data_IF_947191831820
#
_entry.id   IF_947191831820
#
_cell.length_a   1.000
_cell.length_b   1.000
_cell.length_c   1.000
_cell.angle_alpha   90.00
_cell.angle_beta   90.00
_cell.angle_gamma   90.00
#
_symmetry.space_group_name_H-M   'P 1'
#
loop_
_entity.id
_entity.type
_entity.pdbx_description
1 polymer ?
#
# COMPACT_ATOMS: atom_id res chain seq x y z
N UNK A 1 -12.49 -8.87 -20.90
CA UNK A 1 -13.42 -7.59 -20.07
C UNK A 1 -12.28 -6.87 -19.46
N UNK A 2 -11.95 -5.52 -20.48
CA UNK A 2 -11.27 -4.48 -19.90
C UNK A 2 -12.22 -3.61 -19.41
N UNK A 3 -12.23 -3.90 -17.72
CA UNK A 3 -13.26 -2.92 -16.95
C UNK A 3 -11.65 -1.82 -16.58
N UNK A 4 -11.81 -0.68 -16.83
CA UNK A 4 -11.36 0.62 -15.93
C UNK A 4 -11.47 0.29 -14.52
N UNK A 5 -10.18 0.22 -13.66
CA UNK A 5 -10.33 -0.16 -12.43
C UNK A 5 -11.40 0.78 -11.61
N UNK A 6 -12.55 0.32 -11.35
CA UNK A 6 -13.63 1.16 -10.82
C UNK A 6 -13.51 0.43 -9.13
N UNK A 7 -13.53 1.46 -8.40
CA UNK A 7 -13.53 1.16 -6.88
C UNK A 7 -14.40 0.43 -6.60
N UNK A 8 -13.91 -0.46 -5.75
CA UNK A 8 -14.94 -1.06 -4.75
C UNK A 8 -15.80 0.00 -3.31
N UNK A 9 -17.10 -0.03 -3.50
CA UNK A 9 -17.28 0.31 -2.24
C UNK A 9 -17.76 -0.06 -1.26
N UNK A 10 -17.34 0.44 0.38
CA UNK A 10 -17.56 -0.75 1.26
C UNK A 10 -18.91 -0.29 2.22
N UNK A 11 -19.85 -0.64 2.44
CA UNK A 11 -21.48 0.20 2.54
C UNK A 11 -21.43 -1.32 3.86
N UNK A 12 -22.22 -0.42 4.93
CA UNK A 12 -23.06 -1.46 5.85
C UNK A 12 -24.50 -1.70 5.16
N UNK A 13 -24.99 -3.23 5.09
CA UNK A 13 -26.28 -3.46 4.70
C UNK A 13 -27.08 -3.19 6.16
N UNK A 14 -28.67 -2.70 5.30
CA UNK A 14 -29.91 -2.64 6.31
C UNK A 14 -30.46 -3.28 5.55
N UNK A 15 -31.08 -4.61 6.18
CA UNK A 15 -31.93 -5.67 5.16
C UNK A 15 -33.53 -5.09 5.81
N UNK A 16 -34.56 -4.45 4.81
CA UNK A 16 -35.90 -4.31 4.90
C UNK A 16 -36.92 -4.16 3.86
N UNK A 17 -37.94 -4.49 4.42
CA UNK A 17 -38.91 -5.16 3.50
C UNK A 17 -38.96 -4.15 2.02
N UNK A 18 -38.28 -4.26 1.02
CA UNK A 18 -38.54 -3.25 -0.28
C UNK A 18 -37.78 -3.54 -1.32
N UNK A 19 -39.00 -3.62 -2.53
CA UNK A 19 -38.58 -3.94 -3.77
C UNK A 19 -37.38 -3.57 -4.30
N UNK A 20 -36.81 -2.54 -3.75
CA UNK A 20 -36.05 -1.42 -4.47
C UNK A 20 -34.33 -1.22 -3.53
N UNK A 21 -33.25 -0.94 -4.42
CA UNK A 21 -32.51 -0.89 -3.51
C UNK A 21 -31.41 0.88 -3.15
N UNK A 22 -32.13 1.50 -1.82
CA UNK A 22 -31.25 2.72 -1.93
C UNK A 22 -29.87 2.36 -0.89
N UNK A 23 -29.41 3.40 -1.39
CA UNK A 23 -27.93 3.98 -1.03
C UNK A 23 -27.67 4.94 -0.05
N UNK A 24 -27.90 4.93 1.13
CA UNK A 24 -27.67 6.23 2.09
C UNK A 24 -25.70 6.48 2.37
N UNK A 25 -25.79 7.82 1.29
CA UNK A 25 -24.16 8.25 1.67
C UNK A 25 -23.77 9.36 2.50
N UNK A 26 -22.95 9.32 3.28
CA UNK A 26 -23.00 10.57 4.39
C UNK A 26 -23.02 11.65 3.97
N UNK A 27 -23.20 12.69 4.47
CA UNK A 27 -22.96 14.44 3.88
C UNK A 27 -21.54 14.56 3.42
N UNK A 28 -21.62 15.24 2.11
CA UNK A 28 -20.32 15.57 1.28
C UNK A 28 -19.58 14.05 1.01
N UNK A 29 -20.23 12.87 1.22
CA UNK A 29 -19.24 11.76 0.20
C UNK A 29 -19.20 12.12 -0.77
N UNK A 30 -17.94 12.01 -1.36
CA UNK A 30 -17.31 11.54 -3.31
C UNK A 30 -17.67 10.82 -3.50
N UNK A 31 -18.39 9.72 -3.14
CA UNK A 31 -18.57 7.98 -3.84
C UNK A 31 -19.14 8.38 -4.88
N UNK A 32 -18.20 7.63 -5.94
CA UNK A 32 -19.50 7.97 -7.13
C UNK A 32 -19.84 6.68 -7.49
N UNK A 33 -21.40 7.04 -6.98
CA UNK A 33 -22.23 6.04 -7.27
C UNK A 33 -23.48 6.27 -8.18
N UNK A 34 -24.23 5.65 -8.65
CA UNK A 34 -25.09 5.75 -10.03
C UNK A 34 -26.61 5.38 -9.62
N UNK A 35 -27.31 6.05 -9.60
CA UNK A 35 -28.88 5.41 -9.81
C UNK A 35 -29.05 5.06 -10.99
N UNK A 36 -29.96 3.99 -10.60
CA UNK A 36 -30.38 3.56 -11.60
C UNK A 36 -29.21 1.92 -12.20
N UNK A 37 -27.97 2.23 -11.53
CA UNK A 37 -26.90 0.70 -11.51
C UNK A 37 -27.10 -0.62 -10.56
N UNK A 38 -26.73 -1.58 -11.83
CA UNK A 38 -26.90 -2.55 -10.42
C UNK A 38 -25.26 -2.61 -10.36
N UNK A 39 -25.37 -3.29 -9.03
CA UNK A 39 -23.84 -3.89 -8.31
C UNK A 39 -23.98 -5.74 -7.77
N UNK A 40 -23.48 -6.38 -7.91
CA UNK A 40 -23.35 -7.23 -7.31
C UNK A 40 -22.74 -6.77 -5.83
N UNK A 41 -23.36 -7.23 -5.00
CA UNK A 41 -23.00 -7.33 -3.38
C UNK A 41 -22.68 -8.52 -2.94
N UNK A 42 -21.46 -8.06 -2.43
CA UNK A 42 -21.16 -9.45 -1.53
C UNK A 42 -20.21 -8.89 -0.24
N UNK A 43 -20.62 -9.98 0.68
CA UNK A 43 -20.43 -9.87 1.74
C UNK A 43 -18.82 -9.33 2.44
N UNK A 44 -18.12 -8.35 3.13
CA UNK A 44 -17.01 -8.49 4.10
C UNK A 44 -16.47 -9.64 4.85
N UNK A 45 -17.97 -9.65 5.50
CA UNK A 45 -17.48 -11.10 6.14
C UNK A 45 -16.83 -12.40 5.89
N UNK A 46 -15.68 -12.67 6.40
CA UNK A 46 -15.04 -13.78 5.66
C UNK A 46 -16.56 -15.09 6.11
N UNK A 47 -16.52 -15.24 7.58
CA UNK A 47 -17.51 -16.29 7.89
C UNK A 47 -19.09 -16.45 7.35
N UNK A 48 -19.60 -15.36 6.84
CA UNK A 48 -20.88 -15.12 6.11
C UNK A 48 -20.60 -15.17 4.50
N UNK A 49 -19.54 -16.11 3.72
CA UNK A 49 -19.92 -15.84 2.44
C UNK A 49 -21.07 -15.79 1.36
N UNK A 50 -21.76 -14.32 1.39
CA UNK A 50 -23.06 -14.27 0.71
C UNK A 50 -22.84 -13.22 -0.51
N UNK A 51 -23.17 -13.46 -1.58
CA UNK A 51 -23.72 -12.70 -2.44
C UNK A 51 -24.75 -12.49 -3.07
N UNK A 52 -25.42 -11.35 -3.55
CA UNK A 52 -26.44 -11.06 -4.25
C UNK A 52 -26.43 -9.94 -5.18
N UNK A 53 -28.07 -9.89 -5.70
CA UNK A 53 -27.96 -8.65 -6.86
C UNK A 53 -28.57 -7.22 -5.50
N UNK A 54 -28.68 -5.76 -6.12
CA UNK A 54 -28.71 -4.89 -5.67
C UNK A 54 -28.56 -3.68 -6.66
N UNK A 55 -29.95 -3.22 -7.77
CA UNK A 55 -30.02 -2.27 -8.35
C UNK A 55 -30.54 -0.67 -7.42
N UNK A 56 -29.39 -0.02 -7.57
CA UNK A 56 -29.57 1.02 -6.43
C UNK A 56 -30.63 2.26 -7.42
N UNK A 57 -31.62 2.41 -6.86
CA UNK A 57 -32.31 3.33 -7.82
C UNK A 57 -33.05 4.60 -6.86
N UNK A 58 -32.43 4.57 -5.91
CA UNK A 58 -31.83 6.26 -5.12
C UNK A 58 -30.89 6.22 -4.68
N UNK A 59 -30.55 7.65 -4.30
CA UNK A 59 -28.95 7.73 -3.54
C UNK A 59 -29.73 8.93 -2.90
N UNK A 60 -29.50 8.31 -1.10
CA UNK A 60 -30.28 9.61 -0.24
C UNK A 60 -28.74 10.41 0.62
N UNK A 61 -28.98 10.88 1.32
CA UNK A 61 -28.07 11.30 2.37
C UNK A 61 -28.46 11.15 3.56
N UNK A 62 -27.54 10.76 4.47
CA UNK A 62 -27.68 10.33 6.04
C UNK A 62 -26.61 10.87 7.02
N UNK A 63 -26.87 11.37 7.69
CA UNK A 63 -26.56 11.68 9.06
C UNK A 63 -24.67 10.95 9.55
N UNK A 64 -25.36 9.30 9.31
CA UNK A 64 -24.61 8.56 9.89
C UNK A 64 -23.00 8.95 9.07
N UNK A 65 -21.75 8.38 9.57
CA UNK A 65 -20.40 8.72 9.21
C UNK A 65 -20.30 7.34 8.28
N UNK A 66 -20.87 6.27 8.01
CA UNK A 66 -20.83 5.20 7.01
C UNK A 66 -21.69 5.37 5.96
N UNK A 67 -21.70 4.78 4.52
CA UNK A 67 -22.92 4.63 3.70
C UNK A 67 -23.47 3.42 4.16
N UNK A 68 -24.49 3.60 3.88
CA UNK A 68 -26.00 2.39 3.98
C UNK A 68 -26.37 2.09 2.76
N UNK A 69 -26.29 0.71 2.82
CA UNK A 69 -27.21 -0.17 1.49
C UNK A 69 -28.52 -0.50 2.43
N UNK A 70 -29.80 0.19 1.77
CA UNK A 70 -31.12 -0.70 2.26
C UNK A 70 -31.84 -1.11 1.05
N UNK A 71 -31.87 -2.82 1.29
CA UNK A 71 -31.99 -3.62 0.34
C UNK A 71 -32.89 -4.37 0.86
N UNK A 72 -34.06 -5.29 -0.28
CA UNK A 72 -34.83 -6.16 0.47
C UNK A 72 -34.44 -7.46 1.17
N UNK A 73 -35.36 -7.60 2.03
CA UNK A 73 -34.37 -8.62 3.16
C UNK A 73 -34.35 -10.17 2.94
N UNK A 74 -35.24 -10.34 1.76
CA UNK A 74 -35.40 -11.44 1.20
C UNK A 74 -34.41 -11.93 0.27
N UNK A 75 -33.70 -10.77 -0.34
CA UNK A 75 -32.06 -10.78 -1.02
C UNK A 75 -31.38 -10.88 -0.34
N UNK A 76 -30.75 -9.96 1.12
CA UNK A 76 -29.92 -10.45 1.45
C UNK A 76 -29.44 -11.85 2.09
N UNK A 77 -30.21 -12.51 2.01
CA UNK A 77 -30.30 -13.88 2.99
C UNK A 77 -30.02 -13.96 4.45
N UNK A 78 -28.45 -14.58 3.91
CA UNK A 78 -27.98 -14.76 5.85
C UNK A 78 -27.36 -13.29 6.47
N UNK A 79 -27.43 -12.19 5.62
CA UNK A 79 -27.05 -11.16 6.00
C UNK A 79 -27.60 -10.01 7.22
N UNK A 80 -27.32 -9.34 8.37
CA UNK A 80 -27.92 -9.19 9.05
C UNK A 80 -27.71 -7.67 9.10
N UNK A 81 -28.65 -6.94 9.89
CA UNK A 81 -28.28 -5.25 9.40
C UNK A 81 -26.98 -4.80 10.70
N UNK A 82 -26.09 -3.98 9.82
CA UNK A 82 -24.94 -3.12 10.25
C UNK A 82 -23.70 -4.45 9.91
N UNK A 83 -24.12 -5.76 8.97
CA UNK A 83 -23.02 -6.62 8.54
C UNK A 83 -22.37 -5.76 7.30
N UNK A 84 -20.59 -5.62 7.05
CA UNK A 84 -20.26 -4.91 6.17
C UNK A 84 -20.14 -5.78 5.02
N UNK A 85 -20.41 -4.80 3.77
CA UNK A 85 -20.80 -5.74 2.09
C UNK A 85 -19.85 -4.48 1.38
N UNK A 86 -19.31 -5.52 0.44
CA UNK A 86 -18.92 -4.61 -0.81
C UNK A 86 -19.72 -4.70 -2.42
N UNK A 87 -19.69 -3.38 -2.58
CA UNK A 87 -20.60 -2.92 -4.04
C UNK A 87 -19.40 -2.88 -5.13
N UNK A 88 -19.53 -3.82 -6.02
CA UNK A 88 -19.17 -3.89 -7.55
C UNK A 88 -20.03 -3.84 -8.21
N UNK A 89 -19.82 -2.47 -9.28
CA UNK A 89 -21.08 -2.39 -10.63
C UNK A 89 -20.48 -3.31 -11.50
N UNK A 90 -21.54 -3.71 -11.88
CA UNK A 90 -21.84 -5.45 -12.46
C UNK A 90 -23.02 -5.20 -13.64
N UNK A 91 -22.20 -4.92 -15.16
CA UNK A 91 -22.77 -5.30 -16.18
C UNK A 91 -23.52 -6.50 -16.17
N UNK A 92 -24.77 -6.71 -15.98
CA UNK A 92 -25.46 -7.98 -15.86
C UNK A 92 -26.02 -8.32 -17.45
N UNK A 93 -26.04 -9.50 -17.82
CA UNK A 93 -26.19 -9.79 -19.60
C UNK A 93 -27.34 -10.21 -19.16
N UNK A 94 -27.75 -9.70 -20.56
CA UNK A 94 -29.40 -10.39 -20.86
C UNK A 94 -29.30 -11.62 -21.18
N UNK A 95 -30.15 -12.69 -20.13
CA UNK A 95 -30.53 -14.30 -20.58
C UNK A 95 -31.00 -14.39 -21.93
N UNK A 96 -30.09 -15.40 -22.70
CA UNK A 96 -30.61 -15.92 -23.80
C UNK A 96 -32.12 -16.85 -23.64
N UNK A 97 -31.55 -17.76 -22.27
CA UNK A 97 -32.54 -18.90 -21.72
C UNK A 97 -32.69 -18.05 -19.85
N UNK A 98 -34.12 -18.23 -19.65
CA UNK A 98 -34.22 -18.57 -17.94
C UNK A 98 -35.36 -19.68 -17.93
N UNK A 99 -35.07 -20.55 -17.27
CA UNK A 99 -35.68 -21.60 -16.74
C UNK A 99 -36.50 -20.74 -14.70
N UNK A 100 -37.43 -21.31 -14.48
CA UNK A 100 -38.32 -20.56 -13.80
C UNK A 100 -38.75 -22.18 -13.43
N UNK A 101 -38.21 -22.61 -11.96
CA UNK A 101 -39.26 -23.49 -11.08
C UNK A 101 -40.20 -23.03 -10.56
N UNK A 102 -41.79 -23.95 -10.92
CA UNK A 102 -43.04 -23.66 -9.75
C UNK A 102 -42.93 -24.89 -9.22
N UNK A 103 -44.11 -24.80 -8.01
CA UNK A 103 -44.71 -25.64 -7.16
C UNK A 103 -45.80 -26.47 -8.34
N UNK A 104 -45.75 -28.07 -8.53
CA UNK A 104 -46.68 -29.16 -8.76
C UNK A 104 -47.84 -28.28 -8.04
N UNK A 105 -48.42 -27.96 -7.28
CA UNK A 105 -49.95 -27.42 -7.37
C UNK A 105 -50.07 -26.77 -8.00
N UNK A 106 -49.18 -26.01 -8.73
CA UNK A 106 -50.19 -24.64 -10.03
C UNK A 106 -50.52 -25.51 -11.50
N UNK A 107 -51.91 -26.15 -11.06
CA UNK A 107 -52.66 -27.56 -12.18
C UNK A 107 -52.72 -26.42 -13.58
N UNK A 108 -53.18 -25.02 -14.27
CA UNK A 108 -52.73 -24.57 -15.09
C UNK A 108 -51.73 -23.92 -15.54
N UNK A 109 -50.92 -24.40 -14.76
CA UNK A 109 -48.74 -23.52 -15.50
C UNK A 109 -48.92 -25.37 -15.61
N UNK A 110 -48.57 -25.12 -16.93
CA UNK A 110 -47.30 -26.88 -17.12
C UNK A 110 -45.87 -26.72 -17.83
N UNK A 111 -45.45 -27.46 -17.63
CA UNK A 111 -43.70 -27.53 -18.35
C UNK A 111 -43.73 -27.08 -19.11
N UNK A 112 -42.77 -26.50 -19.42
CA UNK A 112 -42.53 -26.15 -21.41
C UNK A 112 -41.95 -24.55 -20.80
N UNK A 113 -42.07 -24.11 -22.98
CA UNK A 113 -41.91 -23.08 -22.78
C UNK A 113 -43.08 -21.37 -22.66
N UNK A 114 -42.82 -20.48 -21.67
CA UNK A 114 -44.12 -19.62 -21.13
C UNK A 114 -43.64 -18.38 -21.67
N UNK A 115 -42.65 -18.04 -22.46
CA UNK A 115 -41.72 -16.79 -22.72
C UNK A 115 -42.94 -15.42 -23.06
N UNK A 116 -43.93 -15.93 -23.95
CA UNK A 116 -45.42 -14.83 -24.30
C UNK A 116 -46.14 -14.29 -22.76
N UNK A 117 -45.99 -15.31 -21.47
CA UNK A 117 -46.76 -15.32 -20.54
C UNK A 117 -45.97 -14.61 -19.35
N UNK A 118 -44.46 -15.17 -19.22
CA UNK A 118 -43.68 -14.29 -18.18
C UNK A 118 -42.87 -13.08 -18.88
N UNK A 119 -42.43 -13.60 -20.39
CA UNK A 119 -41.42 -12.11 -20.69
C UNK A 119 -41.95 -10.79 -20.15
N UNK A 120 -43.62 -10.12 -20.34
CA UNK A 120 -43.75 -9.07 -19.99
C UNK A 120 -43.86 -8.48 -18.60
N UNK A 121 -43.95 -9.01 -17.70
CA UNK A 121 -44.28 -8.84 -16.35
C UNK A 121 -42.53 -9.11 -16.07
N UNK A 122 -41.94 -9.97 -16.62
CA UNK A 122 -40.43 -10.04 -15.97
C UNK A 122 -39.40 -8.86 -16.74
N UNK A 123 -39.90 -8.69 -18.16
CA UNK A 123 -38.55 -7.25 -18.93
C UNK A 123 -38.51 -6.63 -17.48
N UNK A 124 -36.73 -6.10 -18.15
CA UNK A 124 -35.95 -5.23 -16.85
C UNK A 124 -35.60 -6.23 -15.67
N UNK A 125 -36.50 -6.70 -15.20
CA UNK A 125 -35.94 -7.61 -13.57
C UNK A 125 -34.71 -8.43 -13.74
N UNK A 126 -33.62 -8.44 -12.46
CA UNK A 126 -32.90 -9.54 -12.71
C UNK A 126 -32.61 -10.34 -11.81
N UNK A 127 -32.19 -11.02 -11.81
CA UNK A 127 -32.55 -12.49 -11.91
C UNK A 127 -30.78 -13.11 -11.33
N UNK A 128 -30.74 -13.25 -9.78
CA UNK A 128 -29.79 -14.47 -9.34
C UNK A 128 -30.45 -15.86 -9.21
N UNK A 129 -29.15 -16.90 -8.67
CA UNK A 129 -30.06 -18.00 -8.56
C UNK A 129 -30.87 -18.66 -7.56
N UNK A 130 -32.08 -18.79 -7.37
CA UNK A 130 -33.18 -19.43 -6.76
C UNK A 130 -33.56 -18.06 -6.16
N UNK A 131 -33.34 -16.54 -6.97
CA UNK A 131 -34.11 -15.41 -6.30
C UNK A 131 -36.18 -15.70 -6.66
N UNK A 132 -36.54 -15.41 -5.75
CA UNK A 132 -37.61 -15.49 -5.77
C UNK A 132 -38.75 -14.83 -6.64
N UNK A 133 -39.67 -15.60 -7.35
CA UNK A 133 -40.31 -14.67 -8.44
C UNK A 133 -41.93 -14.86 -7.90
N UNK A 134 -42.54 -13.92 -7.59
CA UNK A 134 -43.91 -13.83 -7.56
C UNK A 134 -44.55 -12.63 -8.09
N UNK A 135 -45.15 -13.01 -9.52
CA UNK A 135 -46.09 -12.00 -10.57
C UNK A 135 -47.52 -12.90 -10.35
N UNK A 136 -47.59 -11.66 -11.13
CA UNK A 136 -49.21 -11.94 -11.30
C UNK A 136 -48.92 -12.65 -13.38
N UNK A 137 -49.47 -13.62 -13.50
CA UNK A 137 -49.68 -13.72 -15.20
C UNK A 137 -50.60 -14.17 -15.29
N UNK A 138 -51.22 -13.39 -17.02
CA UNK A 138 -52.74 -13.99 -17.21
C UNK A 138 -52.24 -15.67 -18.25
N UNK A 139 -53.13 -16.54 -17.37
CA UNK A 139 -53.38 -17.55 -18.10
C UNK A 139 -54.57 -18.19 -18.45
N UNK A 140 -55.00 -18.26 -20.11
CA UNK A 140 -56.27 -17.91 -20.44
C UNK A 140 -56.95 -16.78 -20.29
N UNK A 141 -58.16 -16.43 -19.37
CA UNK A 141 -58.87 -15.48 -18.83
C UNK A 141 -58.85 -15.50 -17.68
N UNK A 142 -58.05 -15.86 -16.93
CA UNK A 142 -57.33 -15.84 -15.35
C UNK A 142 -56.08 -15.34 -14.89
N UNK A 143 -56.09 -14.11 -14.49
CA UNK A 143 -55.36 -13.53 -13.74
C UNK A 143 -54.74 -15.14 -12.60
N UNK A 144 -53.37 -15.45 -12.29
CA UNK A 144 -52.85 -16.33 -11.70
C UNK A 144 -51.20 -15.45 -10.77
N UNK A 145 -51.46 -15.08 -9.25
CA UNK A 145 -49.83 -15.02 -8.92
C UNK A 145 -49.17 -16.65 -8.67
N UNK A 146 -48.34 -16.30 -9.72
CA UNK A 146 -47.03 -17.81 -9.83
C UNK A 146 -46.19 -17.33 -8.56
N UNK A 147 -45.71 -18.28 -8.02
CA UNK A 147 -44.91 -18.42 -6.82
C UNK A 147 -43.54 -19.57 -7.45
N UNK A 148 -42.66 -19.12 -7.79
CA UNK A 148 -41.35 -19.31 -7.67
C UNK A 148 -40.38 -19.29 -7.44
N UNK A 149 -39.34 -19.60 -8.65
CA UNK A 149 -37.96 -19.28 -8.45
C UNK A 149 -37.30 -19.32 -9.63
N UNK A 150 -36.16 -18.60 -9.93
CA UNK A 150 -35.25 -18.63 -10.95
C UNK A 150 -34.49 -20.04 -10.45
N UNK A 151 -34.27 -21.01 -11.59
CA UNK A 151 -33.50 -22.21 -11.37
C UNK A 151 -32.69 -22.19 -12.20
N UNK A 152 -32.58 -22.13 -13.46
CA UNK A 152 -31.45 -21.92 -14.17
C UNK A 152 -31.30 -20.89 -15.18
N UNK A 153 -30.11 -20.39 -15.58
CA UNK A 153 -30.22 -19.42 -16.57
C UNK A 153 -29.07 -19.19 -17.83
N UNK A 154 -29.33 -19.35 -19.14
CA UNK A 154 -27.62 -18.68 -19.96
C UNK A 154 -27.89 -17.23 -20.50
N UNK A 155 -26.77 -16.69 -20.09
CA UNK A 155 -25.38 -17.34 -19.40
C UNK A 155 -25.61 -17.44 -17.93
N UNK A 156 -25.04 -18.04 -17.09
CA UNK A 156 -25.32 -18.10 -15.93
C UNK A 156 -25.62 -17.15 -14.72
N UNK A 157 -26.31 -17.27 -13.92
CA UNK A 157 -26.67 -16.29 -13.00
C UNK A 157 -25.51 -15.57 -12.60
N UNK A 158 -25.18 -13.86 -12.11
CA UNK A 158 -26.87 -13.46 -12.60
C UNK A 158 -26.70 -12.63 -14.22
N UNK A 159 -28.46 -12.78 -14.18
CA UNK A 159 -28.51 -12.13 -15.85
C UNK A 159 -30.05 -11.35 -15.11
N UNK A 160 -29.78 -10.36 -16.68
CA UNK A 160 -31.38 -9.58 -16.76
C UNK A 160 -32.35 -10.12 -17.83
N UNK A 161 -33.61 -10.40 -17.56
CA UNK A 161 -34.50 -10.34 -18.52
C UNK A 161 -34.46 -9.56 -19.41
N UNK A 162 -34.80 -9.50 -20.70
CA UNK A 162 -34.72 -8.35 -21.95
C UNK A 162 -35.68 -9.26 -23.33
N UNK A 163 -35.55 -8.61 -24.33
CA UNK A 163 -36.59 -9.01 -25.46
C UNK A 163 -36.17 -10.31 -25.94
N UNK A 164 -35.13 -10.49 -26.01
CA UNK A 164 -34.69 -11.92 -26.45
C UNK A 164 -34.92 -13.42 -25.35
N UNK A 165 -35.23 -12.89 -24.11
CA UNK A 165 -35.16 -13.73 -22.86
C UNK A 165 -36.03 -15.25 -23.59
N UNK A 166 -35.90 -16.19 -23.50
CA UNK A 166 -36.40 -17.60 -23.76
C UNK A 166 -36.75 -17.89 -22.02
N UNK A 167 -37.93 -18.30 -21.50
CA UNK A 167 -38.56 -18.49 -20.28
C UNK A 167 -39.23 -19.77 -20.48
N UNK A 168 -38.69 -20.64 -19.88
CA UNK A 168 -39.25 -22.10 -19.11
C UNK A 168 -39.61 -22.57 -18.25
N UNK A 169 -40.80 -23.02 -17.91
CA UNK A 169 -41.44 -23.59 -16.43
C UNK A 169 -41.05 -24.85 -16.49
N UNK A 170 -40.22 -25.34 -15.07
CA UNK A 170 -40.37 -26.26 -14.95
C UNK A 170 -40.81 -26.56 -13.40
N UNK A 171 -41.83 -27.61 -13.27
CA UNK A 171 -42.29 -27.88 -12.09
C UNK A 171 -41.53 -28.78 -11.00
N UNK A 172 -41.52 -28.72 -9.93
CA UNK A 172 -40.91 -29.32 -8.83
C UNK A 172 -41.75 -29.38 -7.50
N UNK A 173 -41.84 -30.12 -6.95
CA UNK A 173 -42.12 -30.63 -5.91
C UNK A 173 -41.55 -29.43 -4.72
N UNK A 174 -41.85 -29.53 -3.02
CA UNK A 174 -41.70 -28.84 -2.47
C UNK A 174 -40.06 -29.19 -1.86
N UNK A 175 -39.90 -30.59 -2.08
CA UNK A 175 -38.45 -30.72 -1.41
C UNK A 175 -37.60 -30.22 -2.64
N UNK A 176 -37.57 -30.54 -3.85
CA UNK A 176 -36.79 -30.53 -4.99
C UNK A 176 -36.78 -28.61 -4.99
N UNK A 177 -37.87 -27.93 -4.89
CA UNK A 177 -37.50 -26.45 -4.55
C UNK A 177 -36.55 -26.02 -2.86
N UNK A 178 -37.09 -26.67 -2.41
CA UNK A 178 -36.38 -26.51 -0.71
C UNK A 178 -34.93 -26.88 -0.94
N UNK A 179 -34.33 -27.83 -1.94
CA UNK A 179 -32.93 -28.28 -2.72
C UNK A 179 -32.40 -27.39 -3.36
N UNK A 180 -33.33 -26.76 -4.17
CA UNK A 180 -32.41 -26.02 -5.25
C UNK A 180 -32.08 -24.23 -4.58
N UNK A 181 -33.35 -23.83 -3.94
CA UNK A 181 -32.93 -22.86 -2.49
C UNK A 181 -31.65 -22.86 -2.11
N UNK A 182 -31.30 -24.05 -1.13
CA UNK A 182 -29.95 -24.85 -0.70
C UNK A 182 -28.77 -24.77 -1.76
N UNK A 183 -28.91 -25.13 -2.83
CA UNK A 183 -27.82 -25.06 -3.68
C UNK A 183 -27.40 -24.22 -4.15
N UNK A 184 -28.67 -23.46 -4.33
CA UNK A 184 -28.36 -21.59 -4.79
C UNK A 184 -27.51 -20.76 -3.26
N UNK A 185 -28.14 -20.76 -3.00
CA UNK A 185 -27.02 -20.16 -1.42
C UNK A 185 -25.85 -20.99 -1.23
N UNK A 186 -25.14 -22.48 -1.13
CA UNK A 186 -24.26 -22.64 -1.45
C UNK A 186 -23.50 -22.06 -2.93
N UNK A 187 -23.98 -22.19 -4.11
CA UNK A 187 -23.63 -21.20 -5.08
C UNK A 187 -23.36 -19.80 -4.72
N UNK A 188 -23.99 -18.85 -4.07
CA UNK A 188 -24.20 -17.50 -3.99
C UNK A 188 -22.78 -17.12 -2.79
N UNK A 189 -22.94 -18.00 -2.09
CA UNK A 189 -21.50 -18.60 -1.16
C UNK A 189 -20.32 -18.65 -1.79
N UNK A 190 -20.30 -19.61 -2.56
CA UNK A 190 -19.13 -19.79 -3.60
C UNK A 190 -18.87 -18.64 -4.17
N UNK A 191 -19.69 -18.16 -4.81
CA UNK A 191 -18.99 -16.93 -5.87
C UNK A 191 -18.41 -15.68 -5.21
N UNK A 192 -19.59 -15.48 -3.48
CA UNK A 192 -18.60 -14.47 -2.69
C UNK A 192 -17.07 -15.03 -2.35
N UNK A 193 -16.92 -15.88 -1.86
CA UNK A 193 -15.43 -16.58 -1.90
C UNK A 193 -14.47 -16.80 -3.19
N UNK A 194 -14.99 -17.01 -4.27
CA UNK A 194 -14.02 -17.05 -5.39
C UNK A 194 -14.06 -15.49 -5.71
N UNK A 195 -14.43 -14.56 -5.57
CA UNK A 195 -14.50 -13.54 -6.10
C UNK A 195 -13.54 -12.38 -4.50
N UNK A 196 -13.78 -13.02 -3.51
CA UNK A 196 -12.74 -12.53 -2.42
C UNK A 196 -11.31 -12.93 -2.00
N UNK A 197 -11.41 -14.30 -3.03
CA UNK A 197 -9.68 -14.96 -2.92
C UNK A 197 -9.05 -14.24 -4.25
N UNK A 198 -10.19 -13.73 -5.34
CA UNK A 198 -9.51 -13.07 -6.84
C UNK A 198 -8.86 -11.60 -6.00
N UNK A 199 -9.69 -10.99 -5.26
CA UNK A 199 -9.06 -9.37 -4.91
C UNK A 199 -8.15 -9.73 -3.93
N UNK A 200 -8.03 -10.96 -2.93
CA UNK A 200 -6.68 -11.07 -2.12
C UNK A 200 -5.79 -11.22 -3.40
N UNK A 201 -5.62 -12.17 -3.73
CA UNK A 201 -4.51 -12.49 -4.92
C UNK A 201 -4.33 -10.97 -5.75
N UNK A 202 -5.12 -10.47 -6.64
CA UNK A 202 -5.05 -9.20 -6.83
C UNK A 202 -4.35 -8.39 -5.83
N UNK A 203 -5.12 -7.82 -4.81
CA UNK A 203 -3.94 -6.87 -3.83
C UNK A 203 -2.66 -7.74 -3.45
N UNK A 204 -2.36 -8.59 -3.12
CA UNK A 204 -1.36 -9.62 -3.14
C UNK A 204 0.00 -9.25 -4.44
N UNK A 205 -0.52 -9.25 -5.68
CA UNK A 205 -0.24 -8.98 -6.37
C UNK A 205 0.48 -7.36 -6.80
N UNK A 206 -0.61 -6.30 -5.80
CA UNK A 206 -0.42 -5.30 -6.69
C UNK A 206 0.61 -4.97 -4.70
N UNK A 207 0.73 -5.94 -3.68
CA UNK A 207 1.53 -5.45 -2.77
C UNK A 207 3.13 -6.06 -3.32
N UNK A 208 3.08 -6.69 -4.13
CA UNK A 208 4.42 -7.41 -4.46
C UNK A 208 4.90 -6.26 -5.60
N UNK A 209 4.20 -5.75 -6.33
CA UNK A 209 4.60 -4.70 -7.51
C UNK A 209 4.59 -3.96 -6.48
N UNK A 210 4.29 -2.97 -5.40
CA UNK A 210 4.45 -1.54 -4.68
C UNK A 210 6.16 -1.81 -4.06
N UNK A 211 5.80 -3.48 -3.18
CA UNK A 211 7.54 -3.71 -2.64
C UNK A 211 8.46 -3.89 -3.57
N UNK A 212 8.24 -4.78 -5.10
CA UNK A 212 9.18 -4.59 -6.08
C UNK A 212 9.87 -3.25 -6.46
N UNK A 213 8.90 -2.45 -6.77
CA UNK A 213 9.27 -1.17 -7.24
C UNK A 213 9.28 -0.37 -6.60
N UNK A 214 10.66 -0.53 -5.45
CA UNK A 214 11.23 0.00 -4.48
C UNK A 214 10.99 1.92 -4.41
N UNK A 215 9.06 1.92 -3.89
CA UNK A 215 8.76 3.02 -3.27
C UNK A 215 9.82 2.85 -1.96
N UNK A 216 10.17 4.50 -1.56
CA UNK A 216 10.77 4.69 -0.25
C UNK A 216 10.04 3.69 0.79
N UNK A 217 10.71 3.12 1.72
CA UNK A 217 10.90 2.46 2.79
C UNK A 217 10.85 2.87 4.33
N UNK A 218 10.08 3.22 5.11
CA UNK A 218 9.98 3.67 6.30
C UNK A 218 9.71 2.41 7.08
N UNK A 219 10.89 2.01 7.80
CA UNK A 219 10.57 0.85 9.40
C UNK A 219 10.64 1.66 10.09
N UNK A 220 10.06 1.43 11.12
CA UNK A 220 10.42 1.54 12.80
C UNK A 220 9.75 -0.03 13.45
N UNK A 221 10.47 -0.23 14.72
CA UNK A 221 10.72 -1.12 15.24
C UNK A 221 10.30 -0.24 16.83
N UNK A 222 9.49 -1.00 17.45
CA UNK A 222 8.68 -0.98 19.22
C UNK A 222 9.08 -2.21 20.00
N UNK A 223 9.51 -1.90 21.09
CA UNK A 223 9.44 -2.99 21.76
C UNK A 223 8.90 -2.68 23.00
N UNK A 224 7.89 -3.66 23.07
CA UNK A 224 6.99 -3.99 24.35
C UNK A 224 6.62 -4.49 25.17
N UNK A 225 6.59 -4.03 26.88
CA UNK A 225 6.62 -5.06 27.72
C UNK A 225 5.74 -5.45 28.66
N UNK A 226 4.96 -6.32 29.66
CA UNK A 226 3.91 -5.82 30.96
C UNK A 226 2.49 -6.04 29.97
N UNK A 227 2.37 -6.48 28.86
CA UNK A 227 0.96 -6.55 28.54
C UNK A 227 0.26 -7.88 28.80
N UNK A 228 -1.07 -8.19 29.47
CA UNK A 228 -1.51 -9.10 29.52
C UNK A 228 -2.09 -9.99 28.95
N UNK A 229 -2.11 -9.02 27.70
CA UNK A 229 -2.76 -10.31 26.36
C UNK A 229 -2.58 -9.26 24.97
N UNK A 230 -1.73 -9.90 24.27
CA UNK A 230 -0.96 -10.00 23.18
C UNK A 230 -2.25 -9.44 21.87
N UNK A 231 -3.17 -9.79 22.02
CA UNK A 231 -4.43 -10.07 21.22
C UNK A 231 -4.88 -8.25 21.26
N UNK A 232 -5.19 -7.69 22.31
CA UNK A 232 -5.54 -6.36 22.70
C UNK A 232 -4.71 -5.50 22.03
N UNK A 233 -3.29 -5.68 21.65
CA UNK A 233 -2.32 -4.83 21.30
C UNK A 233 -2.46 -5.10 19.69
N UNK A 234 -3.17 -6.12 18.81
CA UNK A 234 -2.97 -6.63 17.55
C UNK A 234 -4.56 -5.84 17.49
N UNK A 235 -5.39 -5.68 18.28
CA UNK A 235 -6.94 -5.29 17.93
C UNK A 235 -7.01 -3.73 18.35
N UNK A 236 -5.82 -3.16 18.69
CA UNK A 236 -5.49 -1.95 18.79
C UNK A 236 -4.93 -1.42 17.27
N UNK A 237 -4.26 -2.16 16.94
CA UNK A 237 -3.46 -2.11 15.92
C UNK A 237 -4.35 -1.91 14.38
N UNK A 238 -5.52 -3.38 14.50
CA UNK A 238 -6.49 -3.10 13.53
C UNK A 238 -7.72 -1.60 13.68
N UNK A 239 -7.57 -1.38 14.55
CA UNK A 239 -8.61 -0.14 15.68
C UNK A 239 -7.80 1.43 14.45
N UNK A 240 -6.42 1.19 14.72
CA UNK A 240 -5.46 2.42 13.88
C UNK A 240 -5.49 2.71 12.38
N UNK A 241 -5.77 1.48 12.08
CA UNK A 241 -5.79 0.82 10.50
C UNK A 241 -7.21 0.49 10.23
N UNK A 242 -8.42 1.04 10.71
CA UNK A 242 -9.53 1.00 10.65
C UNK A 242 -10.21 1.87 9.26
N UNK A 243 -10.62 1.89 8.52
CA UNK A 243 -11.12 2.19 7.24
C UNK A 243 -10.05 2.44 6.19
N UNK A 244 -9.13 1.72 6.35
CA UNK A 244 -7.83 1.26 5.21
C UNK A 244 -8.52 0.27 4.71
N UNK A 245 -8.29 -0.22 3.25
CA UNK A 245 -7.80 -1.53 3.01
C UNK A 245 -7.10 -2.90 3.64
N UNK A 246 -7.71 -3.58 4.11
CA UNK A 246 -6.89 -4.83 4.64
C UNK A 246 -6.65 -5.43 3.76
N UNK A 247 -5.70 -6.14 3.59
CA UNK A 247 -4.61 -7.43 2.31
C UNK A 247 -4.62 -8.34 2.80
N UNK A 248 -3.86 -8.29 4.03
CA UNK A 248 -3.64 -9.27 4.29
C UNK A 248 -3.34 -9.53 6.27
N UNK A 249 -4.11 -10.20 6.80
CA UNK A 249 -4.46 -10.52 8.07
C UNK A 249 -4.21 -11.78 8.98
N UNK A 250 -3.32 -12.51 9.40
CA UNK A 250 -3.01 -13.66 9.96
C UNK A 250 -2.35 -13.41 11.60
N UNK A 251 -2.89 -13.89 12.17
CA UNK A 251 -2.51 -14.27 13.35
C UNK A 251 -2.32 -15.56 14.12
N UNK A 252 -1.03 -15.97 14.96
CA UNK A 252 -0.95 -17.10 15.06
C UNK A 252 -0.11 -17.26 16.37
N UNK A 253 -1.27 -18.22 17.55
CA UNK A 253 -0.52 -18.53 18.54
C UNK A 253 -0.07 -20.27 19.14
N UNK A 254 1.02 -20.14 19.10
CA UNK A 254 1.54 -21.68 19.93
C UNK A 254 2.94 -21.60 20.71
N UNK A 255 2.77 -22.35 21.85
CA UNK A 255 3.41 -22.05 22.65
C UNK A 255 3.80 -20.73 23.38
N UNK A 256 2.48 -20.22 23.55
CA UNK A 256 3.01 -18.74 24.75
C UNK A 256 4.18 -17.63 23.43
N UNK A 257 3.93 -18.31 21.78
CA UNK A 257 4.17 -17.34 21.41
C UNK A 257 3.40 -16.75 20.66
N UNK A 258 3.32 -15.55 20.17
CA UNK A 258 2.24 -14.72 19.63
C UNK A 258 2.63 -13.80 17.91
N UNK A 259 2.36 -14.60 17.38
CA UNK A 259 3.01 -13.28 16.31
C UNK A 259 1.82 -12.63 15.11
N UNK A 260 1.50 -11.98 14.77
CA UNK A 260 0.50 -11.64 14.05
C UNK A 260 1.13 -10.48 12.90
N UNK A 261 0.19 -10.35 11.46
CA UNK A 261 0.70 -10.13 10.85
C UNK A 261 -0.32 -9.07 10.19
N UNK A 262 -0.65 -7.89 9.68
CA UNK A 262 -1.22 -6.96 9.28
C UNK A 262 -0.69 -5.73 8.90
N UNK A 263 -1.42 -6.06 6.68
CA UNK A 263 -1.31 -5.22 5.85
C UNK A 263 -2.30 -4.46 5.24
N UNK A 264 -2.26 -3.44 5.23
CA UNK A 264 -2.99 -2.38 4.59
C UNK A 264 -2.68 -1.87 3.19
N UNK A 265 -3.32 -0.71 2.61
CA UNK A 265 -3.20 -0.17 1.53
C UNK A 265 -3.46 1.49 1.70
N UNK A 266 -3.22 2.32 1.75
CA UNK A 266 -3.60 3.55 1.56
C UNK A 266 -3.85 3.91 0.18
N UNK A 267 -4.87 4.26 -0.22
CA UNK A 267 -4.93 4.93 -1.59
C UNK A 267 -4.84 6.36 -1.90
N UNK A 268 -4.79 7.04 -2.88
CA UNK A 268 -5.07 8.25 -2.74
C UNK A 268 -5.92 8.46 -4.38
N UNK A 269 -7.40 8.98 -4.16
CA UNK A 269 -7.94 8.71 -5.06
C UNK A 269 -8.57 7.21 -5.37
N UNK A 270 -8.00 6.35 -6.52
CA UNK A 270 -8.26 4.97 -6.93
C UNK A 270 -6.97 4.18 -6.49
N UNK A 271 -6.26 5.16 -7.02
CA UNK A 271 -4.27 4.36 -7.14
C UNK A 271 -4.34 3.84 -5.66
N UNK A 272 -3.60 2.50 -5.37
CA UNK A 272 -3.01 2.34 -4.39
C UNK A 272 -1.00 3.36 -4.29
N UNK A 273 -1.54 4.10 -3.35
CA UNK A 273 0.37 4.84 -3.38
C UNK A 273 0.97 4.28 -2.12
N UNK A 274 0.47 3.61 -1.50
CA UNK A 274 1.09 3.30 -0.03
C UNK A 274 0.54 2.03 0.54
N UNK A 275 1.54 1.30 1.44
CA UNK A 275 0.98 0.13 1.86
C UNK A 275 1.88 0.41 3.58
N UNK A 276 0.83 0.15 4.31
CA UNK A 276 1.25 -0.51 5.92
C UNK A 276 1.33 -1.48 6.36
N UNK A 277 2.16 -1.74 6.41
CA UNK A 277 2.25 -3.38 7.43
C UNK A 277 2.62 -3.24 9.19
N UNK A 278 2.37 -3.60 9.87
CA UNK A 278 2.42 -3.91 11.03
C UNK A 278 2.90 -5.95 11.60
N UNK A 279 3.94 -5.89 12.03
CA UNK A 279 4.21 -7.19 12.58
C UNK A 279 4.70 -7.45 14.08
N UNK A 280 3.93 -8.03 14.21
CA UNK A 280 3.70 -8.24 16.21
C UNK A 280 4.23 -9.45 16.33
N UNK A 281 5.18 -9.84 17.04
CA UNK A 281 6.01 -10.84 17.73
C UNK A 281 6.18 -10.64 18.83
N UNK A 282 5.78 -11.81 19.88
CA UNK A 282 5.93 -11.47 21.25
C UNK A 282 5.92 -12.92 21.62
N UNK A 283 6.13 -13.18 23.19
CA UNK A 283 6.49 -14.17 24.19
C UNK A 283 6.35 -13.67 25.49
N UNK A 284 5.59 -14.28 26.36
CA UNK A 284 5.35 -14.10 27.63
C UNK A 284 4.80 -12.85 27.82
N UNK A 285 4.44 -11.88 27.02
CA UNK A 285 3.48 -10.90 26.95
C UNK A 285 4.52 -9.73 26.99
N UNK A 286 6.03 -9.92 26.69
CA UNK A 286 6.63 -8.44 26.10
C UNK A 286 6.91 -9.22 24.56
N UNK A 287 7.68 -8.14 23.67
CA UNK A 287 7.57 -8.54 21.74
C UNK A 287 8.14 -7.50 21.38
N UNK A 288 7.73 -7.45 20.38
CA UNK A 288 8.44 -6.54 19.21
C UNK A 288 7.21 -6.11 18.62
N UNK A 289 6.66 -4.42 17.97
CA UNK A 289 6.10 -4.50 16.62
C UNK A 289 6.93 -3.63 16.00
N UNK A 290 6.74 -4.33 14.76
CA UNK A 290 7.93 -3.31 13.11
C UNK A 290 6.76 -2.96 12.48
N UNK A 291 6.62 -1.50 12.32
CA UNK A 291 5.64 -1.18 11.40
C UNK A 291 6.51 -0.77 10.11
N UNK A 292 6.00 -0.87 9.05
CA UNK A 292 6.77 -0.73 7.47
C UNK A 292 6.00 0.15 6.97
N UNK A 293 6.37 0.90 6.37
CA UNK A 293 5.48 1.69 5.51
C UNK A 293 6.17 2.15 4.31
N UNK A 294 5.56 1.50 2.68
CA UNK A 294 6.31 1.71 1.54
C UNK A 294 5.37 2.67 0.99
N UNK A 295 5.94 3.78 1.04
CA UNK A 295 4.95 4.92 -0.26
C UNK A 295 6.24 5.43 -1.30
N UNK A 296 5.58 6.10 -2.62
CA UNK A 296 6.14 6.27 -3.77
C UNK A 296 6.97 7.73 -3.31
N UNK A 297 6.72 7.79 -1.93
CA UNK A 297 7.40 9.47 -1.60
C UNK A 297 8.17 9.08 -0.33
N UNK A 298 9.29 9.23 -0.70
CA UNK A 298 9.97 9.05 0.93
C UNK A 298 9.46 9.51 2.41
N UNK A 299 9.41 11.37 2.30
CA UNK A 299 8.86 12.27 3.44
C UNK A 299 7.22 11.56 3.29
N UNK A 300 6.83 11.40 2.65
CA UNK A 300 5.20 11.13 2.66
C UNK A 300 5.14 9.54 3.81
N UNK A 301 6.03 8.39 3.52
CA UNK A 301 6.27 7.09 4.13
C UNK A 301 6.77 7.34 5.57
N UNK A 302 8.18 8.33 6.15
CA UNK A 302 8.43 8.82 7.16
C UNK A 302 7.19 9.46 7.48
N UNK A 303 6.58 10.90 7.63
CA UNK A 303 5.66 11.30 7.79
C UNK A 303 4.22 10.43 8.25
N UNK A 304 4.07 9.15 7.72
CA UNK A 304 2.87 8.81 8.23
C UNK A 304 3.21 7.57 9.16
N UNK A 305 4.41 6.82 8.83
CA UNK A 305 5.11 5.99 9.19
C UNK A 305 5.49 6.69 11.11
N UNK A 306 5.51 7.82 11.18
CA UNK A 306 5.68 8.84 12.33
C UNK A 306 4.35 8.85 13.17
N UNK A 307 3.42 9.27 12.19
CA UNK A 307 2.04 9.50 12.94
C UNK A 307 1.32 8.48 13.43
N UNK A 308 1.56 7.14 12.74
CA UNK A 308 0.85 5.94 12.80
C UNK A 308 1.66 6.04 14.30
N UNK A 309 3.10 5.77 14.49
CA UNK A 309 3.76 5.98 16.07
C UNK A 309 3.44 6.14 16.88
N UNK A 310 2.90 7.60 16.69
CA UNK A 310 2.14 8.46 17.71
C UNK A 310 0.91 8.05 18.08
N UNK A 311 0.12 8.19 17.38
CA UNK A 311 -1.01 7.27 17.59
C UNK A 311 -1.19 6.11 18.30
N UNK A 312 -0.31 4.94 18.16
CA UNK A 312 -0.27 3.91 18.44
C UNK A 312 0.43 4.57 20.09
N UNK A 313 1.10 5.19 20.63
CA UNK A 313 1.49 5.50 21.47
C UNK A 313 0.51 6.04 22.82
N UNK A 314 -0.67 7.09 21.68
CA UNK A 314 -1.52 7.75 22.43
C UNK A 314 -2.66 6.26 22.85
N UNK A 315 -2.83 5.37 22.02
CA UNK A 315 -3.58 4.62 22.79
C UNK A 315 -3.29 3.48 23.50
N UNK A 316 -1.67 3.19 24.02
CA UNK A 316 -1.44 2.59 24.84
C UNK A 316 -1.63 3.29 26.49
N UNK A 317 -1.87 5.03 26.54
CA UNK A 317 -2.10 5.42 27.99
C UNK A 317 -3.13 4.45 28.33
N UNK A 318 -3.89 4.00 27.79
CA UNK A 318 -5.28 3.01 27.98
C UNK A 318 -5.30 1.23 28.67
N UNK A 319 -3.36 1.00 28.59
CA UNK A 319 -3.32 0.01 28.54
C UNK A 319 -2.05 -0.64 29.70
N UNK A 320 -2.28 -1.52 30.08
CA UNK A 320 -1.09 -1.78 31.93
C UNK A 320 0.16 -2.87 30.53
N UNK A 321 0.79 -1.71 30.24
CA UNK A 321 1.60 -2.11 29.73
C UNK A 321 3.19 -0.74 29.45
N UNK A 322 4.42 -1.01 28.67
CA UNK A 322 5.15 -0.30 28.46
C UNK A 322 5.27 -0.42 27.57
N UNK A 323 5.10 0.60 26.14
CA UNK A 323 5.90 1.04 25.24
C UNK A 323 6.89 1.42 25.00
N UNK A 324 8.28 1.21 24.75
CA UNK A 324 9.42 1.86 24.83
C UNK A 324 9.88 1.70 23.23
N UNK A 325 9.18 3.39 22.63
CA UNK A 325 9.85 3.34 21.31
C UNK A 325 11.31 3.24 20.75
N UNK A 326 12.34 2.32 20.84
CA UNK A 326 13.18 2.05 20.51
C UNK A 326 13.78 2.44 19.37
N UNK A 327 14.21 3.33 19.13
CA UNK A 327 14.77 4.40 18.31
C UNK A 327 15.00 4.04 16.74
N UNK A 328 14.36 4.99 15.93
CA UNK A 328 14.71 4.69 14.17
C UNK A 328 15.71 4.29 13.99
N UNK A 329 15.85 3.02 13.99
CA UNK A 329 16.78 2.66 13.04
C UNK A 329 17.24 2.82 12.04
N UNK A 330 17.26 4.18 11.65
CA UNK A 330 17.96 4.51 10.21
C UNK A 330 18.77 3.35 9.41
N UNK A 331 19.28 2.94 8.51
CA UNK A 331 19.55 2.48 7.59
C UNK A 331 21.28 2.75 7.57
N UNK A 332 22.12 1.78 7.43
CA UNK A 332 23.82 1.81 6.95
C UNK A 332 23.69 2.86 5.75
N UNK A 333 22.89 2.49 4.82
CA UNK A 333 22.64 3.04 3.37
C UNK A 333 22.23 4.29 3.53
N UNK A 334 21.49 4.69 4.01
CA UNK A 334 20.67 6.33 4.22
C UNK A 334 21.74 6.98 5.14
N UNK A 335 22.71 6.53 5.77
CA UNK A 335 23.70 7.41 6.56
C UNK A 335 25.01 7.48 4.93
N UNK A 336 25.29 6.44 4.42
CA UNK A 336 25.92 6.33 3.54
C UNK A 336 25.77 7.59 2.45
N UNK A 337 24.48 7.79 2.04
CA UNK A 337 23.38 8.60 1.20
C UNK A 337 24.14 10.02 1.59
N UNK A 338 23.73 10.27 2.83
CA UNK A 338 23.78 11.32 3.75
C UNK A 338 25.25 11.88 3.43
N UNK A 339 26.33 10.98 3.80
CA UNK A 339 27.98 11.50 4.12
C UNK A 339 27.98 11.75 2.38
N UNK A 340 27.92 10.96 1.80
CA UNK A 340 28.00 11.38 0.22
C UNK A 340 27.50 12.91 -0.06
N UNK A 341 26.20 12.89 0.17
CA UNK A 341 25.54 14.38 -0.39
C UNK A 341 26.42 15.43 0.27
N UNK A 342 27.13 15.32 1.62
CA UNK A 342 28.14 15.99 1.75
C UNK A 342 28.81 16.31 1.65
N UNK A 343 29.50 15.42 0.49
CA UNK A 343 30.94 15.47 -0.55
C UNK A 343 30.82 16.31 -1.77
N UNK A 344 29.27 16.77 -2.10
CA UNK A 344 29.19 17.61 -3.27
C UNK A 344 29.16 19.00 -2.72
N UNK A 345 29.41 19.50 -1.51
CA UNK A 345 29.71 20.66 -0.69
C UNK A 345 30.95 21.06 -0.96
N UNK A 346 31.59 20.45 -0.11
CA UNK A 346 32.86 20.82 0.03
C UNK A 346 33.66 18.90 -0.15
N UNK A 347 35.45 19.01 -0.89
CA UNK A 347 36.04 18.34 -1.14
C UNK A 347 36.40 16.97 -0.36
N UNK A 348 36.99 17.68 1.16
CA UNK A 348 37.12 17.04 2.17
C UNK A 348 36.52 17.62 3.39
N UNK A 349 36.13 16.87 4.97
CA UNK A 349 35.09 17.34 5.68
C UNK A 349 35.37 16.10 7.01
N UNK A 350 35.36 16.90 8.43
CA UNK A 350 36.11 16.28 9.35
C UNK A 350 34.30 15.11 9.68
N UNK A 351 34.74 13.53 9.74
CA UNK A 351 33.46 13.70 10.11
C UNK A 351 32.66 13.55 11.34
N UNK A 352 33.41 14.05 12.19
CA UNK A 352 32.90 14.55 13.52
C UNK A 352 31.21 15.63 13.20
N UNK A 353 32.05 16.75 12.05
CA UNK A 353 31.69 17.95 11.50
C UNK A 353 29.89 17.56 10.52
N UNK A 354 30.39 16.05 9.91
CA UNK A 354 28.93 15.33 9.10
C UNK A 354 27.85 15.09 9.99
N UNK A 355 28.67 14.22 11.44
CA UNK A 355 27.80 13.73 11.88
C UNK A 355 26.63 15.07 12.55
N UNK A 356 27.29 16.20 13.21
CA UNK A 356 26.55 17.38 13.56
C UNK A 356 25.82 17.65 12.82
N UNK A 357 26.35 18.08 11.35
CA UNK A 357 24.80 18.42 10.56
C UNK A 357 23.67 17.27 10.49
N UNK A 358 24.04 16.19 10.48
CA UNK A 358 23.70 15.06 10.40
C UNK A 358 22.38 14.85 11.65
N UNK A 359 23.09 15.32 12.87
CA UNK A 359 21.95 15.05 13.99
C UNK A 359 21.48 16.85 13.88
N UNK A 360 21.36 17.42 13.82
CA UNK A 360 20.79 18.81 13.34
C UNK A 360 19.57 18.49 12.31
N UNK A 361 20.12 17.69 11.03
CA UNK A 361 18.94 17.97 10.08
C UNK A 361 18.32 16.34 10.17
N UNK A 362 18.53 15.25 10.58
CA UNK A 362 18.05 14.49 11.27
C UNK A 362 17.91 13.86 12.78
N UNK A 363 17.48 14.72 13.67
CA UNK A 363 17.77 14.86 15.01
C UNK A 363 16.79 13.04 15.63
N UNK A 364 16.09 12.56 14.21
CA UNK A 364 15.13 11.38 14.71
C UNK A 364 16.07 10.05 14.59
N UNK A 365 17.36 10.17 13.92
CA UNK A 365 18.05 9.02 13.46
C UNK A 365 18.48 8.30 14.54
N UNK A 366 19.64 9.11 15.56
CA UNK A 366 20.14 8.77 16.92
C UNK A 366 21.05 8.23 15.98
N UNK A 367 22.13 8.86 15.59
CA UNK A 367 23.18 8.23 14.77
C UNK A 367 24.64 8.72 15.79
N UNK A 368 24.75 7.22 17.05
CA UNK A 368 26.23 7.49 17.93
C UNK A 368 27.50 7.25 16.72
N UNK A 369 28.47 8.00 16.95
CA UNK A 369 29.69 8.09 16.93
C UNK A 369 30.39 7.19 16.18
N UNK A 370 30.27 6.03 16.70
CA UNK A 370 30.46 4.78 16.41
C UNK A 370 30.30 4.07 15.35
N UNK A 371 28.79 4.32 15.40
CA UNK A 371 27.77 4.07 14.06
C UNK A 371 28.28 4.86 13.02
N UNK A 372 28.38 5.70 12.87
CA UNK A 372 28.99 6.92 11.69
C UNK A 372 30.51 6.25 11.39
N UNK A 373 31.08 6.04 12.69
CA UNK A 373 32.61 5.61 12.20
C UNK A 373 32.81 4.48 11.23
N UNK A 374 32.13 3.12 11.92
CA UNK A 374 31.65 2.18 11.11
C UNK A 374 31.35 2.13 9.45
N UNK A 375 29.99 3.36 9.73
CA UNK A 375 29.76 3.29 8.39
C UNK A 375 30.86 3.48 7.05
N UNK A 376 31.39 4.85 7.65
CA UNK A 376 32.47 5.56 6.92
C UNK A 376 33.93 4.65 6.77
N UNK A 377 34.13 4.00 7.60
CA UNK A 377 34.83 2.86 7.12
C UNK A 377 34.76 1.78 6.02
N UNK A 378 33.85 1.57 6.30
CA UNK A 378 32.94 0.26 5.18
C UNK A 378 32.99 1.42 3.57
N UNK A 379 32.13 2.64 3.74
CA UNK A 379 32.50 3.44 2.74
C UNK A 379 33.94 3.69 1.90
N UNK A 380 34.88 3.57 3.31
CA UNK A 380 36.46 3.46 2.17
C UNK A 380 36.43 2.32 1.65
N UNK A 381 36.53 1.17 2.30
CA UNK A 381 36.58 -0.18 1.89
C UNK A 381 35.99 -0.05 0.46
N UNK A 382 34.64 -0.09 0.34
CA UNK A 382 34.17 0.21 -0.71
C UNK A 382 34.33 0.84 -2.06
N UNK A 383 35.42 2.39 -1.60
CA UNK A 383 35.75 3.09 -3.01
C UNK A 383 34.35 3.77 -2.89
N UNK A 384 33.55 4.15 -2.35
CA UNK A 384 32.02 4.97 -1.84
C UNK A 384 33.03 6.47 -1.87
N UNK A 385 34.21 6.70 -0.87
CA UNK A 385 34.70 7.50 -0.74
C UNK A 385 36.08 7.78 -0.74
N UNK A 386 37.10 8.32 -1.34
CA UNK A 386 38.40 8.46 -1.64
C UNK A 386 39.19 7.68 -0.77
N UNK A 387 39.15 8.25 0.59
CA UNK A 387 40.02 8.14 1.66
C UNK A 387 39.23 8.57 3.03
N UNK A 388 39.11 7.70 3.98
CA UNK A 388 39.16 7.96 5.49
C UNK A 388 40.42 8.23 6.10
N UNK A 389 40.74 9.24 6.45
CA UNK A 389 42.34 9.27 7.05
C UNK A 389 42.31 9.66 8.60
N UNK A 390 42.59 9.42 9.30
CA UNK A 390 43.00 9.30 10.88
C UNK A 390 43.86 10.21 10.91
N UNK A 391 43.17 11.85 11.41
CA UNK A 391 44.50 12.69 11.90
C UNK A 391 45.22 12.16 13.35
N UNK A 392 46.37 13.36 13.47
CA UNK A 392 46.95 12.99 14.76
C UNK A 392 46.70 13.55 15.52
N UNK A 393 45.15 14.12 15.58
CA UNK A 393 44.41 14.83 16.61
C UNK A 393 43.45 13.60 17.16
N UNK A 394 43.37 12.61 16.59
CA UNK A 394 42.85 10.91 16.76
C UNK A 394 41.23 11.17 15.96
N UNK A 395 40.97 12.53 15.16
CA UNK A 395 39.55 12.54 14.29
C UNK A 395 39.09 12.25 13.32
N UNK A 396 38.56 11.93 12.43
CA UNK A 396 38.53 11.23 11.32
C UNK A 396 38.55 12.25 9.98
N UNK A 397 39.16 12.33 8.84
CA UNK A 397 38.84 13.43 7.74
C UNK A 397 38.47 12.44 6.90
N UNK A 398 37.22 12.72 5.90
CA UNK A 398 36.73 12.15 4.97
C UNK A 398 36.74 12.77 3.39
N UNK A 399 37.74 12.40 2.75
CA UNK A 399 38.28 12.72 1.61
C UNK A 399 36.96 12.11 0.34
N UNK A 400 36.31 12.74 -0.26
CA UNK A 400 35.13 12.28 -1.09
C UNK A 400 35.99 12.15 -2.53
N UNK A 401 36.88 13.12 -3.20
CA UNK A 401 37.42 13.05 -4.42
C UNK A 401 38.77 12.34 -4.02
N UNK A 402 39.91 11.62 -4.88
CA UNK A 402 41.03 11.52 -4.76
C UNK A 402 41.83 12.75 -4.68
N UNK A 403 42.79 12.61 -3.83
CA UNK A 403 43.76 13.93 -3.36
C UNK A 403 44.57 13.78 -5.19
N UNK A 404 44.35 12.98 -5.73
CA UNK A 404 45.23 12.79 -7.30
C UNK A 404 44.23 13.17 -7.77
N UNK A 405 43.44 13.56 -8.34
CA UNK A 405 41.84 13.70 -8.58
C UNK A 405 41.35 15.12 -8.70
N UNK A 406 41.79 16.04 -7.49
CA UNK A 406 41.49 17.77 -7.21
C UNK A 406 41.79 18.06 -8.44
N UNK A 407 41.44 18.94 -9.28
CA UNK A 407 41.82 20.11 -10.51
C UNK A 407 42.48 21.39 -9.91
N UNK A 408 43.43 21.11 -8.87
CA UNK A 408 44.28 21.30 -8.44
C UNK A 408 45.56 21.28 -8.64
N UNK A 409 46.11 20.21 -8.62
CA UNK A 409 47.41 20.08 -9.46
C UNK A 409 47.69 20.57 -10.90
N UNK A 410 46.37 20.23 -11.83
CA UNK A 410 46.11 20.82 -13.33
C UNK A 410 46.30 22.18 -13.53
N UNK A 411 45.64 22.73 -12.37
CA UNK A 411 45.74 24.66 -12.41
C UNK A 411 47.43 24.92 -12.15
N UNK A 412 48.25 23.97 -11.17
CA UNK A 412 49.59 24.45 -10.62
C UNK A 412 49.94 24.34 -12.11
N UNK A 413 49.89 23.64 -12.75
CA UNK A 413 50.62 22.92 -13.58
C UNK A 413 50.14 24.04 -15.08
N UNK A 414 48.84 23.90 -15.24
CA UNK A 414 48.42 25.42 -16.21
C UNK A 414 49.33 26.60 -16.23
N UNK A 415 49.44 26.34 -14.41
CA UNK A 415 50.20 28.11 -14.07
C UNK A 415 52.02 27.73 -14.37
N UNK A 416 52.49 26.45 -14.30
CA UNK A 416 53.29 26.39 -14.76
C UNK A 416 54.26 26.29 -15.83
N UNK A 417 53.23 26.33 -17.08
CA UNK A 417 53.30 26.09 -18.20
C UNK A 417 53.82 27.39 -18.59
N UNK A 418 53.11 28.52 -18.16
CA UNK A 418 53.59 30.10 -18.21
C UNK A 418 54.90 30.56 -18.16
N UNK A 419 55.07 29.60 -16.67
CA UNK A 419 56.67 30.77 -16.35
C UNK A 419 57.65 29.64 -15.40
N UNK A 420 57.40 28.45 -16.59
CA UNK A 420 58.45 27.60 -16.13
C UNK A 420 58.85 26.67 -14.28
N UNK A 421 58.66 28.12 -13.49
CA UNK A 421 59.48 27.74 -12.08
C UNK A 421 58.35 28.48 -11.47
N UNK A 422 57.89 27.81 -10.12
CA UNK A 422 56.86 28.64 -9.48
C UNK A 422 57.41 28.43 -7.88
N UNK A 423 56.91 29.63 -7.18
CA UNK A 423 57.27 29.49 -6.00
C UNK A 423 55.97 29.12 -4.62
N UNK A 424 55.84 29.23 -3.90
CA UNK A 424 54.48 28.67 -2.52
C UNK A 424 53.47 30.31 -3.13
N UNK A 425 54.37 31.41 -2.96
CA UNK A 425 53.64 32.54 -2.99
C UNK A 425 53.02 32.80 -4.47
N UNK A 426 53.72 32.07 -5.53
CA UNK A 426 53.13 32.35 -6.68
C UNK A 426 51.77 32.15 -6.92
N UNK A 427 51.64 30.56 -6.47
CA UNK A 427 50.37 30.03 -6.52
C UNK A 427 49.51 30.36 -5.65
N UNK A 428 49.89 31.05 -4.31
CA UNK A 428 48.84 31.88 -3.66
C UNK A 428 47.97 32.86 -4.19
N UNK A 429 49.26 33.94 -5.11
CA UNK A 429 49.08 35.46 -5.65
C UNK A 429 48.30 34.62 -6.72
N UNK A 430 48.63 33.73 -7.70
CA UNK A 430 47.63 33.66 -8.99
C UNK A 430 46.69 32.91 -9.06
N UNK A 431 46.01 32.14 -8.07
CA UNK A 431 45.13 31.43 -7.44
C UNK A 431 44.08 31.81 -6.50
N UNK A 432 44.38 32.95 -5.94
CA UNK A 432 43.70 33.38 -4.50
C UNK A 432 44.02 32.32 -3.56
N UNK A 433 44.62 30.98 -3.72
CA UNK A 433 44.80 29.96 -2.73
C UNK A 433 45.54 30.45 -1.28
N UNK A 434 44.68 29.15 0.20
CA UNK A 434 45.60 30.07 0.64
C UNK A 434 46.46 28.70 0.80
N UNK A 435 47.53 28.89 1.85
CA UNK A 435 48.78 28.62 1.95
C UNK A 435 48.94 27.04 1.55
N UNK A 436 48.09 26.61 3.12
CA UNK A 436 47.98 25.06 3.04
C UNK A 436 47.36 24.11 2.04
N UNK A 437 46.69 24.49 1.44
CA UNK A 437 46.21 24.35 -0.69
C UNK A 437 47.06 23.94 -1.62
N UNK A 438 47.94 25.74 -1.33
CA UNK A 438 49.16 25.69 -2.33
C UNK A 438 50.14 24.60 -1.89
N UNK A 439 50.45 24.37 -0.55
CA UNK A 439 51.31 23.29 0.00
C UNK A 439 51.36 21.71 -0.62
N UNK A 440 49.50 21.27 -0.89
CA UNK A 440 49.31 19.87 -0.68
C UNK A 440 49.14 19.95 -2.01
N UNK A 441 49.39 20.77 -3.09
CA UNK A 441 49.37 20.36 -4.74
C UNK A 441 50.67 20.34 -4.72
N UNK A 442 51.76 21.26 -4.44
CA UNK A 442 53.08 21.07 -4.59
C UNK A 442 53.35 19.92 -4.29
N UNK A 443 53.61 19.66 -3.26
CA UNK A 443 53.80 18.09 -2.64
C UNK A 443 53.31 16.71 -3.44
N UNK A 444 52.31 17.11 -3.71
CA UNK A 444 51.84 16.19 -4.74
C UNK A 444 52.33 16.21 -5.85
N UNK A 445 52.74 17.04 -7.06
CA UNK A 445 53.41 17.27 -7.56
C UNK A 445 54.86 16.95 -7.56
N UNK A 446 55.24 16.91 -6.16
CA UNK A 446 56.65 16.47 -6.55
C UNK A 446 56.66 15.36 -5.56
N UNK A 447 55.81 14.52 -5.29
CA UNK A 447 55.51 13.27 -4.99
C UNK A 447 55.41 12.66 -6.21
N UNK A 448 54.63 13.12 -7.44
CA UNK A 448 54.26 11.82 -8.08
C UNK A 448 55.88 12.67 -9.54
N UNK A 449 56.65 13.20 -8.94
CA UNK A 449 58.13 13.34 -9.95
C UNK A 449 57.81 14.64 -10.69
N UNK A 450 56.02 15.03 -11.23
CA UNK A 450 56.15 16.05 -12.17
C UNK A 450 56.67 17.91 -11.79
N UNK A 451 56.95 17.50 -10.22
CA UNK A 451 58.02 18.98 -9.69
C UNK A 451 59.03 18.38 -9.11
N UNK A 452 59.77 19.37 -9.09
CA UNK A 452 61.57 18.91 -8.40
C UNK A 452 61.79 20.68 -7.66
N UNK A 453 61.54 20.15 -6.66
CA UNK A 453 61.76 21.25 -5.19
C UNK A 453 63.43 21.42 -5.55
N UNK A 454 63.62 23.36 -5.39
CA UNK A 454 64.84 23.79 -5.04
C UNK A 454 65.06 24.59 -4.25
N UNK A 455 65.91 24.63 -3.28
CA UNK A 455 65.91 25.31 -2.52
C UNK A 455 67.15 26.61 -2.24
N UNK A 456 67.48 27.73 -2.23
CA UNK A 456 67.78 28.74 -2.39
C UNK A 456 67.57 29.57 -0.98
N UNK A 457 69.24 29.36 -0.34
CA UNK A 457 69.23 30.59 0.94
C UNK A 457 68.58 32.12 0.42
N UNK A 458 68.81 32.58 -0.71
CA UNK A 458 68.70 34.11 -1.02
C UNK A 458 67.13 33.88 -1.63
N UNK A 459 67.00 32.74 -2.42
CA UNK A 459 65.53 32.82 -3.30
C UNK A 459 64.20 32.36 -3.02
N UNK A 460 65.03 31.61 -1.91
CA UNK A 460 63.13 30.47 -1.11
C UNK A 460 63.12 29.01 -1.66
N UNK A 461 62.32 28.63 -1.77
CA UNK A 461 61.67 27.07 -1.77
C UNK A 461 61.44 27.80 -3.36
N UNK A 462 61.73 27.12 -4.54
CA UNK A 462 60.79 26.98 -5.64
C UNK A 462 60.69 26.12 -6.34
N UNK A 463 59.67 25.36 -7.13
CA UNK A 463 59.66 24.30 -7.79
C UNK A 463 59.59 24.22 -9.53
N UNK A 464 60.27 23.46 -10.15
CA UNK A 464 60.64 23.47 -11.12
C UNK A 464 59.68 22.36 -11.97
N UNK A 465 59.05 22.14 -13.40
CA UNK A 465 58.36 21.65 -13.60
C UNK A 465 58.72 21.07 -15.14
N UNK A 466 59.27 19.86 -14.84
CA UNK A 466 60.17 19.34 -16.22
C UNK A 466 59.66 18.83 -17.46
N UNK A 467 58.36 19.03 -17.73
CA UNK A 467 57.03 18.50 -18.34
C UNK A 467 56.63 19.43 -19.52
N UNK A 468 56.89 20.75 -18.83
CA UNK A 468 56.67 21.97 -19.71
C UNK A 468 57.49 22.91 -20.42
N UNK A 469 58.94 22.02 -20.70
CA UNK A 469 59.52 22.17 -21.98
C UNK A 469 59.71 21.22 -23.30
N UNK A 470 58.64 21.30 -23.75
CA UNK A 470 58.51 20.35 -25.27
C UNK A 470 58.39 21.97 -26.91
#
# INVERSE_FOLDING_TARGET
MHGGKRAMIKVSIKPIFRDQAIIQLPQGSDLEIEAGRTYIVVSAVQQKPFSFLAKVLEIASTSDTRPVLEVDSRKAGPLAEGDEVDLFPYNIPAARKLVIAVPDKYKLITQGNWTSTFQPVLHGNLYDAADDLNVAVNVGNAVQIVQGIALESDPKFPVSVGDGTTIEVRKLDKEKLDAARKQAVEHKATRAKAWRDSQQTSLKALLGKLKAGAVAKAKRTIEFSGFSSVKALSSLIHGLTSGLEEVECSQEESGGVYTAHHACIVREELEPTTVIEFQVSSQKGSGVISLLVFARDASKAEKLASDLLQDLARLQSGLKGKIEIATVRVSDADIQAFILDQGSKEPMRPLAKIAEIMAKEHPDWRVDAKRMERVAKEMDKRGLISTLERMDTGFYMVHFLPPDVMDDPLKVLALAETRGVLSKSDIMAALSWPEARASNALDFLEKKGLAKRDKSYIAGVKYYFPVTRA
#
